data_IF_078786739663
#
_entry.id   IF_078786739663
#
_cell.length_a   1.000
_cell.length_b   1.000
_cell.length_c   1.000
_cell.angle_alpha   90.00
_cell.angle_beta   90.00
_cell.angle_gamma   90.00
#
_symmetry.space_group_name_H-M   'P 1'
#
loop_
_entity.id
_entity.type
_entity.pdbx_description
1 polymer ?
#
# COMPACT_ATOMS: atom_id res chain seq x y z
N UNK A 1 20.69 -1.98 -5.87
CA UNK A 1 19.90 -1.96 -6.63
C UNK A 1 18.51 -1.14 -6.00
N UNK A 2 18.40 0.08 -6.93
CA UNK A 2 17.30 0.62 -6.81
C UNK A 2 15.90 -0.29 -7.15
N UNK A 3 14.73 -0.37 -6.72
CA UNK A 3 13.35 -1.65 -6.79
C UNK A 3 12.47 -0.76 -7.69
N UNK A 4 12.12 -1.40 -8.53
CA UNK A 4 10.53 -0.76 -9.48
C UNK A 4 9.52 -1.33 -8.35
N UNK A 5 8.66 -0.51 -7.86
CA UNK A 5 7.65 -1.30 -7.20
C UNK A 5 5.98 -0.86 -7.82
N UNK A 6 5.99 -0.47 -8.70
CA UNK A 6 5.23 -0.60 -10.06
C UNK A 6 4.43 -1.84 -10.20
N UNK A 7 5.08 -3.47 -10.36
CA UNK A 7 4.58 -4.48 -10.27
C UNK A 7 3.99 -5.09 -9.19
N UNK A 8 4.22 -4.82 -7.91
CA UNK A 8 3.65 -4.78 -6.67
C UNK A 8 2.69 -3.78 -6.38
N UNK A 9 2.78 -2.55 -6.75
CA UNK A 9 1.08 -1.95 -6.85
C UNK A 9 0.17 -2.14 -7.49
N UNK A 10 0.08 -2.96 -8.95
CA UNK A 10 -0.02 -3.70 -9.50
C UNK A 10 -0.75 -4.26 -9.26
N UNK A 11 0.06 -5.60 -8.78
CA UNK A 11 -0.52 -6.57 -7.64
C UNK A 11 -1.43 -6.39 -6.66
N UNK A 12 -1.44 -5.20 -6.47
CA UNK A 12 -2.21 -4.45 -5.20
C UNK A 12 -3.12 -4.48 -5.72
N UNK A 13 -3.68 -3.56 -6.22
CA UNK A 13 -4.71 -2.97 -7.27
C UNK A 13 -5.28 -3.77 -7.50
N UNK A 14 -5.14 -5.43 -8.37
CA UNK A 14 -5.19 -6.29 -8.33
C UNK A 14 -6.38 -7.33 -7.40
N UNK A 15 -5.45 -7.15 -6.08
CA UNK A 15 -5.71 -7.91 -4.65
C UNK A 15 -7.26 -7.15 -4.54
N UNK A 16 -6.63 -6.10 -4.66
CA UNK A 16 -8.47 -5.28 -3.75
C UNK A 16 -9.16 -5.50 -4.41
N UNK A 17 -9.30 -5.44 -6.15
CA UNK A 17 -10.33 -5.98 -7.54
C UNK A 17 -10.94 -7.78 -6.75
N UNK A 18 -9.72 -8.46 -6.32
CA UNK A 18 -10.53 -9.39 -6.51
C UNK A 18 -10.05 -10.30 -5.12
N UNK A 19 -9.94 -9.91 -3.88
CA UNK A 19 -10.16 -10.48 -2.51
C UNK A 19 -11.67 -10.77 -2.05
N UNK A 20 -11.82 -11.48 -1.87
CA UNK A 20 -13.41 -11.74 -1.19
C UNK A 20 -13.34 -11.08 0.01
N UNK A 21 -12.37 -11.71 1.02
CA UNK A 21 -11.84 -10.86 2.05
C UNK A 21 -10.76 -9.83 2.57
N UNK A 22 -11.04 -9.15 3.82
CA UNK A 22 -9.91 -8.12 4.21
C UNK A 22 -8.80 -9.07 4.39
N UNK A 23 -9.07 -9.71 5.06
CA UNK A 23 -7.86 -10.98 6.00
C UNK A 23 -7.40 -11.24 3.97
N UNK A 24 -7.88 -11.77 3.25
CA UNK A 24 -6.64 -11.96 2.14
C UNK A 24 -5.89 -10.90 1.63
N UNK A 25 -6.70 -9.95 1.48
CA UNK A 25 -5.84 -8.26 0.67
C UNK A 25 -4.94 -8.10 1.84
N UNK A 26 -4.93 -8.18 3.50
CA UNK A 26 -4.12 -8.05 4.21
C UNK A 26 -2.88 -9.36 4.95
N UNK A 27 -3.19 -10.52 4.16
CA UNK A 27 -2.18 -11.88 4.33
C UNK A 27 -1.43 -11.49 2.32
N UNK A 28 -1.82 -11.26 1.57
CA UNK A 28 -1.06 -10.88 0.56
C UNK A 28 0.17 -9.69 0.66
N UNK A 29 -0.75 -8.56 1.58
CA UNK A 29 0.72 -7.10 1.36
C UNK A 29 1.25 -7.70 2.60
N UNK A 30 1.33 -8.43 3.45
CA UNK A 30 1.85 -8.99 4.71
C UNK A 30 2.91 -10.29 4.32
N UNK A 31 2.68 -10.65 3.04
CA UNK A 31 3.24 -11.75 2.55
C UNK A 31 5.10 -11.21 1.67
N UNK A 32 4.28 -10.23 0.81
CA UNK A 32 4.98 -9.42 -0.19
C UNK A 32 5.62 -8.35 0.66
N UNK A 33 5.48 -7.75 2.00
CA UNK A 33 6.26 -6.69 2.73
C UNK A 33 7.35 -7.55 3.50
N UNK A 34 7.10 -8.42 4.30
CA UNK A 34 7.76 -9.33 4.56
C UNK A 34 8.88 -9.97 4.15
N UNK A 35 8.72 -10.63 2.87
CA UNK A 35 9.74 -10.91 2.01
C UNK A 35 10.44 -9.72 1.51
N UNK A 36 10.01 -9.18 1.04
CA UNK A 36 10.63 -8.16 0.35
C UNK A 36 11.94 -7.48 1.05
N UNK A 37 11.59 -7.11 2.73
CA UNK A 37 12.34 -6.38 3.45
C UNK A 37 13.47 -7.62 4.10
N UNK A 38 12.89 -8.50 3.78
CA UNK A 38 13.93 -10.26 3.43
C UNK A 38 14.62 -10.14 2.56
N UNK A 39 14.46 -9.40 1.99
CA UNK A 39 15.56 -9.79 0.31
C UNK A 39 14.97 -11.45 0.24
N UNK A 40 14.02 -11.52 -0.19
CA UNK A 40 13.11 -12.58 -0.20
C UNK A 40 12.49 -12.74 -1.50
N UNK A 41 11.98 -12.11 -2.09
CA UNK A 41 11.41 -11.22 -2.76
C UNK A 41 11.04 -10.71 -3.86
N UNK A 42 11.37 -10.76 -4.90
CA UNK A 42 12.01 -9.87 -6.25
C UNK A 42 10.18 -9.10 -6.76
N UNK A 43 10.33 -7.91 -6.32
CA UNK A 43 8.84 -7.46 -6.43
C UNK A 43 8.82 -7.13 -8.26
N UNK A 44 9.56 -7.18 -8.55
CA UNK A 44 9.55 -6.82 -10.42
C UNK A 44 9.24 -8.33 -11.16
N UNK A 45 9.00 -9.01 -10.34
CA UNK A 45 8.92 -10.59 -11.02
C UNK A 45 6.60 -11.06 -10.96
N UNK A 46 6.71 -10.85 -12.22
CA UNK A 46 4.96 -11.12 -12.10
C UNK A 46 4.80 -12.44 -11.70
N UNK A 47 5.74 -14.02 -11.48
CA UNK A 47 5.21 -15.08 -11.52
C UNK A 47 5.28 -14.96 -9.76
N UNK A 48 6.68 -14.60 -8.99
CA UNK A 48 6.36 -14.13 -7.73
C UNK A 48 5.39 -13.35 -6.92
N UNK A 49 4.77 -12.30 -8.09
CA UNK A 49 3.65 -11.83 -7.55
C UNK A 49 2.38 -12.51 -7.57
N UNK A 50 2.08 -13.24 -8.55
CA UNK A 50 1.36 -14.21 -8.74
C UNK A 50 0.96 -15.22 -7.62
N UNK A 51 2.56 -15.92 -7.35
CA UNK A 51 2.36 -16.92 -6.64
C UNK A 51 1.80 -16.24 -4.76
N UNK A 52 2.28 -14.97 -4.84
CA UNK A 52 1.97 -14.35 -3.43
C UNK A 52 0.51 -14.06 -3.56
N UNK A 53 -0.49 -14.00 -4.28
CA UNK A 53 -2.05 -14.01 -4.40
C UNK A 53 -2.54 -15.14 -4.31
N UNK A 54 -2.00 -16.31 -5.01
CA UNK A 54 -2.43 -17.76 -4.51
C UNK A 54 -2.77 -18.09 -3.44
N UNK A 55 -1.04 -17.74 -2.64
CA UNK A 55 -0.89 -17.78 -1.16
C UNK A 55 -2.02 -17.43 -0.41
N UNK A 56 -2.66 -16.15 -0.53
CA UNK A 56 -3.27 -15.49 0.33
C UNK A 56 -4.57 -15.94 -0.21
N UNK A 57 -4.89 -16.88 -1.75
CA UNK A 57 -6.21 -17.06 -1.54
C UNK A 57 -7.26 -16.28 -2.49
N UNK A 58 -6.14 -15.43 -3.29
CA UNK A 58 -6.65 -14.46 -4.26
C UNK A 58 -6.56 -15.06 -5.65
N UNK A 59 -7.64 -15.07 -6.67
CA UNK A 59 -7.56 -15.66 -7.96
C UNK A 59 -6.89 -14.85 -8.95
N UNK A 60 -5.65 -15.64 -9.86
CA UNK A 60 -4.69 -15.07 -10.35
C UNK A 60 -4.84 -14.96 -12.03
N UNK A 61 -5.94 -15.54 -12.08
CA UNK A 61 -6.69 -15.93 -13.53
C UNK A 61 -6.44 -14.51 -14.47
N UNK A 62 -5.74 -14.65 -15.50
CA UNK A 62 -5.51 -13.35 -15.96
C UNK A 62 -4.98 -11.94 -15.98
N UNK A 63 -4.12 -12.44 -14.53
CA UNK A 63 -2.88 -11.20 -13.66
C UNK A 63 -2.46 -11.09 -14.71
N UNK A 64 -1.54 -11.96 -15.21
CA UNK A 64 -0.08 -11.50 -16.21
C UNK A 64 -0.64 -10.31 -17.02
N UNK A 65 -1.82 -10.67 -17.73
CA UNK A 65 -2.21 -9.81 -18.35
C UNK A 65 -3.11 -8.41 -18.43
N UNK A 66 -3.60 -8.45 -17.43
CA UNK A 66 -3.92 -7.04 -16.44
C UNK A 66 -3.01 -6.57 -15.75
N UNK A 67 -1.42 -7.18 -15.73
CA UNK A 67 -0.27 -6.10 -15.12
C UNK A 67 0.23 -5.34 -16.48
N UNK A 68 0.32 -6.33 -17.31
CA UNK A 68 1.22 -5.72 -18.59
C UNK A 68 -0.16 -4.75 -19.40
N UNK A 69 -1.30 -4.83 -19.52
CA UNK A 69 -2.26 -3.50 -20.11
C UNK A 69 -2.82 -2.73 -18.79
N UNK A 70 -4.09 -3.06 -18.28
CA UNK A 70 -4.64 -2.12 -17.70
C UNK A 70 -4.68 -2.22 -16.69
N UNK A 71 -3.87 -2.87 -15.62
CA UNK A 71 -3.43 -2.46 -14.47
C UNK A 71 -2.05 -1.96 -14.22
N UNK A 72 -1.39 -1.41 -15.61
CA UNK A 72 -0.35 -0.68 -15.69
C UNK A 72 -1.02 0.39 -15.67
N UNK A 73 -1.78 1.00 -16.65
CA UNK A 73 -2.84 2.58 -17.00
C UNK A 73 -3.18 2.80 -15.66
N UNK A 74 -3.72 2.14 -15.12
CA UNK A 74 -4.38 2.29 -13.52
C UNK A 74 -3.76 2.68 -12.83
N UNK A 75 -2.39 2.01 -12.49
CA UNK A 75 -1.71 2.39 -11.24
C UNK A 75 -1.18 3.66 -11.74
N UNK A 76 -0.62 3.96 -12.90
CA UNK A 76 -0.15 5.21 -13.68
C UNK A 76 -1.01 6.44 -13.34
N UNK A 77 -2.44 6.28 -13.75
CA UNK A 77 -3.53 7.10 -12.96
C UNK A 77 -3.43 7.76 -11.60
N UNK A 78 -3.28 6.26 -10.91
CA UNK A 78 -3.54 6.73 -9.63
C UNK A 78 -2.42 7.43 -9.05
N UNK A 79 -1.65 7.22 -9.59
CA UNK A 79 -0.12 7.81 -9.51
C UNK A 79 -0.08 9.14 -9.47
N UNK A 80 -0.52 9.65 -10.72
CA UNK A 80 -1.27 11.25 -11.23
C UNK A 80 -2.40 11.55 -10.18
N UNK A 81 -3.04 10.78 -10.07
CA UNK A 81 -3.90 11.70 -8.92
C UNK A 81 -3.65 11.83 -7.69
N UNK A 82 -2.87 10.83 -7.23
CA UNK A 82 -2.20 11.23 -5.89
C UNK A 82 -0.86 12.21 -5.92
N UNK A 83 -0.34 12.36 -6.51
CA UNK A 83 0.58 13.56 -7.11
C UNK A 83 -0.17 15.39 -6.88
N UNK A 84 -1.28 14.73 -8.16
CA UNK A 84 -1.87 15.85 -7.86
C UNK A 84 -2.58 16.70 -6.72
N UNK A 85 -3.45 15.58 -5.40
CA UNK A 85 -3.77 15.71 -4.80
C UNK A 85 -2.79 16.38 -3.20
N UNK A 86 -1.44 16.05 -3.89
CA UNK A 86 -0.46 16.67 -2.89
C UNK A 86 0.34 15.45 -1.99
N UNK A 87 -0.01 14.41 -2.34
CA UNK A 87 0.81 13.50 -1.75
C UNK A 87 2.04 13.28 -2.37
N UNK A 88 3.29 13.13 -1.72
CA UNK A 88 4.69 13.53 -2.23
C UNK A 88 5.45 12.46 -2.11
N UNK A 89 5.07 11.68 -0.67
CA UNK A 89 6.16 10.19 -0.18
C UNK A 89 4.66 9.30 0.54
N UNK A 90 5.89 8.39 0.94
CA UNK A 90 5.11 7.25 2.02
C UNK A 90 5.98 7.02 3.64
N UNK A 91 5.29 6.95 4.04
CA UNK A 91 3.85 6.62 4.65
C UNK A 91 2.27 7.91 4.04
N UNK A 92 1.44 7.72 3.53
CA UNK A 92 0.70 8.92 3.40
C UNK A 92 -0.45 8.65 4.15
N UNK A 93 -1.02 8.94 4.78
CA UNK A 93 -2.77 9.17 4.98
C UNK A 93 -3.77 10.14 4.56
N UNK A 94 -4.74 9.45 3.88
CA UNK A 94 -5.85 10.53 4.12
C UNK A 94 -7.16 10.28 4.68
N UNK A 95 -7.94 11.09 5.88
CA UNK A 95 -8.27 11.10 6.39
C UNK A 95 -9.45 12.53 6.01
N UNK A 96 -10.28 12.42 5.11
CA UNK A 96 -11.51 13.13 4.83
C UNK A 96 -10.34 13.66 3.59
N UNK A 97 -10.36 15.31 3.77
CA UNK A 97 -9.73 16.25 3.19
C UNK A 97 -8.23 16.29 3.64
N UNK A 98 -8.01 15.65 4.63
CA UNK A 98 -6.79 15.87 5.40
C UNK A 98 -5.68 15.21 4.78
N UNK A 99 -4.22 15.37 4.33
CA UNK A 99 -3.29 14.49 4.21
C UNK A 99 -2.27 14.44 5.10
N UNK A 100 -2.07 13.27 5.62
CA UNK A 100 -1.05 12.99 7.07
C UNK A 100 0.45 12.45 6.22
N UNK A 101 1.41 12.98 6.22
CA UNK A 101 2.63 12.19 5.80
C UNK A 101 3.87 12.04 6.92
N UNK A 102 4.03 10.59 6.88
CA UNK A 102 4.88 10.21 7.70
C UNK A 102 3.81 9.25 9.13
N UNK A 103 4.67 8.33 9.60
CA UNK A 103 4.36 7.40 10.61
C UNK A 103 4.12 8.06 12.07
N UNK A 104 5.08 9.35 12.54
CA UNK A 104 4.60 9.89 13.68
C UNK A 104 3.50 10.67 13.97
N UNK A 105 2.51 10.61 12.60
CA UNK A 105 1.00 11.04 12.37
C UNK A 105 -0.22 10.34 12.80
N UNK A 106 0.57 8.85 13.23
CA UNK A 106 -0.29 7.84 13.19
C UNK A 106 -1.47 7.96 14.35
N UNK A 107 -1.38 8.00 15.31
CA UNK A 107 -2.05 8.33 16.91
C UNK A 107 -2.83 10.12 16.70
N UNK A 108 -2.57 10.95 15.65
CA UNK A 108 -3.81 11.95 15.15
C UNK A 108 -4.78 11.24 13.49
N UNK A 109 -3.86 10.08 13.47
CA UNK A 109 -4.92 9.55 12.04
C UNK A 109 -5.79 8.56 12.56
N UNK A 110 -5.60 8.11 13.66
CA UNK A 110 -6.02 7.16 14.53
C UNK A 110 -7.50 8.27 14.99
N UNK A 111 -7.10 9.22 16.28
CA UNK A 111 -7.96 10.20 16.83
C UNK A 111 -9.11 10.79 15.37
N UNK A 112 -8.29 11.27 14.81
CA UNK A 112 -9.24 11.24 13.21
C UNK A 112 -10.40 10.12 13.26
N UNK A 113 -9.70 9.20 12.37
CA UNK A 113 -11.05 7.70 12.00
C UNK A 113 -11.70 7.89 13.40
N UNK A 114 -11.91 7.93 15.15
CA UNK A 114 -12.39 8.01 16.18
C UNK A 114 -13.59 8.71 16.03
N UNK A 115 -13.44 10.14 15.37
CA UNK A 115 -14.05 11.32 15.75
C UNK A 115 -13.83 12.06 16.19
N UNK A 116 -12.35 12.61 16.42
CA UNK A 116 -11.31 14.02 17.15
C UNK A 116 -12.64 13.60 18.34
N UNK A 117 -12.78 13.26 19.00
CA UNK A 117 -12.87 12.84 20.89
C UNK A 117 -11.89 13.28 21.47
N UNK A 118 -12.01 14.29 22.22
CA UNK A 118 -10.78 14.46 23.78
C UNK A 118 -9.82 15.67 22.98
N UNK A 119 -8.59 15.65 23.42
CA UNK A 119 -7.82 16.35 22.80
C UNK A 119 -6.64 15.53 21.70
N UNK A 120 -6.70 16.48 20.98
CA UNK A 120 -5.35 15.49 19.75
C UNK A 120 -4.17 15.57 20.34
N UNK A 121 -3.53 14.28 19.87
CA UNK A 121 -2.77 13.35 20.12
C UNK A 121 -1.66 14.76 19.89
N UNK A 122 -0.38 15.15 20.44
CA UNK A 122 1.11 15.76 19.97
C UNK A 122 1.56 14.68 19.25
N UNK A 123 2.16 15.09 18.47
CA UNK A 123 3.48 14.75 17.24
C UNK A 123 4.57 14.40 18.13
N UNK A 124 5.02 13.22 18.44
CA UNK A 124 6.06 13.05 19.38
C UNK A 124 7.36 12.36 18.03
N UNK A 125 8.26 13.48 17.87
CA UNK A 125 9.43 13.25 17.35
C UNK A 125 10.58 12.41 18.05
N UNK A 126 11.17 11.07 17.67
CA UNK A 126 12.00 10.40 18.43
C UNK A 126 13.54 11.27 18.81
N UNK A 127 13.95 12.56 18.32
CA UNK A 127 14.57 13.14 18.68
C UNK A 127 14.23 14.17 20.18
N UNK A 128 12.65 14.20 20.35
CA UNK A 128 12.52 15.11 21.62
C UNK A 128 12.18 14.13 22.75
N UNK A 129 13.14 13.20 22.88
CA UNK A 129 12.87 11.84 23.92
C UNK A 129 13.89 12.02 24.81
N UNK A 130 15.11 12.59 23.62
CA UNK A 130 16.84 12.81 24.52
C UNK A 130 16.42 14.09 25.79
#
# INVERSE_FOLDING_TARGET
KIWDSSKAGIALIWAQNHADTRAQLKDFMTDVFDRFWQRECDIEDLDILTAALLNAGIQSAGFIDFAQGAGRASHDLLQDQLLTQGVFGVPSFIVEDEIFFGREHLDTVIWRLNGSQGPMPFVRYPWQAL
#
